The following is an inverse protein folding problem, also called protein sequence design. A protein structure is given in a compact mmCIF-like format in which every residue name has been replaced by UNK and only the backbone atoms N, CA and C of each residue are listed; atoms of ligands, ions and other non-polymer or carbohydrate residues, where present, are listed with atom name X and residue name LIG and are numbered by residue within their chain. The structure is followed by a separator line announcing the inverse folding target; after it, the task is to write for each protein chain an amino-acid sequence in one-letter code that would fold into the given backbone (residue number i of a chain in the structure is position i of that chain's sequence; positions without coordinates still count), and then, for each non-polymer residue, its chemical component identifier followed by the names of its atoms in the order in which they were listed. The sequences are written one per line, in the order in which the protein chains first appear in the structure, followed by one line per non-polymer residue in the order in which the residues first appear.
data_IF_577182032646
#
_entry.id   IF_577182032646
#
_cell.length_a   1.000
_cell.length_b   1.000
_cell.length_c   1.000
_cell.angle_alpha   90.00
_cell.angle_beta   90.00
_cell.angle_gamma   90.00
#
_symmetry.space_group_name_H-M   'P 1'
#
loop_
_entity.id
_entity.type
_entity.pdbx_description
1 polymer ?
#
# COMPACT_ATOMS: atom_id res chain seq x y z
N UNK A 1 -0.90 9.07 5.09
CA UNK A 1 -1.35 8.67 4.03
C UNK A 1 -0.08 7.27 3.78
N UNK A 2 1.16 7.34 3.51
CA UNK A 2 1.64 6.15 3.57
C UNK A 2 1.64 5.37 4.19
N UNK A 3 1.47 5.56 5.59
CA UNK A 3 1.75 4.28 6.58
C UNK A 3 0.46 3.45 6.27
N UNK A 4 -0.62 3.90 5.93
CA UNK A 4 -1.30 2.98 5.69
C UNK A 4 -1.49 2.53 4.75
N UNK A 5 -1.23 3.17 3.16
CA UNK A 5 -0.63 1.87 2.24
C UNK A 5 0.02 0.70 2.71
N UNK A 6 1.11 0.99 2.98
CA UNK A 6 2.07 -0.44 3.50
C UNK A 6 1.03 -1.13 4.34
N UNK A 7 0.65 -0.50 5.51
CA UNK A 7 -0.48 -1.43 6.06
C UNK A 7 -1.60 -2.17 5.48
N UNK A 8 -1.66 -1.68 4.47
CA UNK A 8 -3.39 -2.07 3.79
C UNK A 8 -3.68 -3.11 3.82
N UNK A 9 -2.40 -4.52 3.11
CA UNK A 9 -2.78 -5.67 2.79
C UNK A 9 -2.95 -6.38 4.49
N UNK A 10 -2.67 -5.99 5.53
CA UNK A 10 -2.83 -6.85 6.76
C UNK A 10 -4.25 -6.46 7.80
N UNK A 11 -5.10 -5.57 6.81
CA UNK A 11 -5.88 -5.19 7.40
C UNK A 11 -7.43 -6.50 7.32
N UNK A 12 -7.62 -7.00 6.49
CA UNK A 12 -8.24 -8.13 5.37
C UNK A 12 -7.20 -9.30 5.03
N UNK A 13 -6.70 -9.82 5.85
CA UNK A 13 -5.56 -11.19 5.30
C UNK A 13 -5.93 -12.25 4.29
N UNK A 14 -7.58 -12.65 4.75
CA UNK A 14 -8.19 -13.63 4.22
C UNK A 14 -8.78 -13.71 2.52
N UNK A 15 -8.67 -11.88 2.22
CA UNK A 15 -8.51 -11.56 1.00
C UNK A 15 -7.64 -11.32 0.34
N UNK A 16 -7.70 -11.60 -0.90
CA UNK A 16 -6.68 -11.74 -1.62
C UNK A 16 -6.75 -10.08 -2.66
N UNK A 17 -5.62 -9.38 -2.71
CA UNK A 17 -5.55 -8.43 -3.46
C UNK A 17 -4.13 -7.94 -4.33
N UNK A 18 -4.54 -7.08 -5.19
CA UNK A 18 -3.09 -6.65 -5.89
C UNK A 18 -1.82 -6.09 -4.89
N UNK A 19 -2.05 -5.95 -4.02
CA UNK A 19 -0.81 -6.03 -2.45
C UNK A 19 -0.48 -7.22 -2.59
N UNK A 20 -1.06 -8.13 -2.45
CA UNK A 20 -0.36 -9.46 -2.21
C UNK A 20 0.06 -9.59 -0.54
N UNK A 21 0.75 -10.40 -0.62
CA UNK A 21 1.15 -10.95 0.78
C UNK A 21 2.24 -10.20 1.53
N UNK A 22 2.88 -9.79 0.95
CA UNK A 22 4.26 -8.60 1.08
C UNK A 22 3.86 -7.28 1.17
N UNK A 23 2.94 -6.87 0.34
CA UNK A 23 2.43 -5.31 0.28
C UNK A 23 3.09 -4.80 -0.24
N UNK A 24 3.30 -3.16 0.16
CA UNK A 24 3.51 -1.82 -0.77
C UNK A 24 5.08 -1.54 0.33
N UNK A 25 6.37 -1.62 -0.07
CA UNK A 25 7.20 -0.86 0.45
C UNK A 25 6.66 0.06 0.90
N UNK A 26 7.50 0.91 1.49
CA UNK A 26 7.71 2.85 1.98
C UNK A 26 7.97 3.45 0.69
N UNK A 27 8.77 3.13 -0.06
CA UNK A 27 9.39 4.28 -0.79
C UNK A 27 8.06 3.60 -2.04
N UNK A 28 8.08 2.54 -2.52
CA UNK A 28 7.04 2.14 -3.42
C UNK A 28 5.68 3.06 -3.24
N UNK A 29 4.94 2.81 -1.95
CA UNK A 29 3.57 4.14 -1.06
C UNK A 29 3.99 5.46 -1.36
N UNK A 30 5.52 5.95 -1.46
CA UNK A 30 5.46 6.91 -1.50
C UNK A 30 5.56 7.94 -3.20
N UNK A 31 6.43 7.06 -3.43
CA UNK A 31 6.02 7.20 -4.86
C UNK A 31 4.94 6.68 -5.52
N UNK A 32 4.47 5.72 -5.05
CA UNK A 32 2.58 6.08 -5.71
C UNK A 32 1.92 6.86 -5.66
N UNK A 33 1.80 7.62 -4.35
CA UNK A 33 0.97 8.52 -3.96
C UNK A 33 1.19 10.36 -4.53
N UNK A 34 2.91 10.18 -4.75
CA UNK A 34 3.06 11.43 -5.49
C UNK A 34 2.69 11.21 -6.98
N UNK A 35 3.22 10.19 -7.65
CA UNK A 35 2.65 10.06 -9.21
C UNK A 35 0.68 10.06 -9.08
N UNK A 36 0.00 10.20 -8.18
CA UNK A 36 -1.43 9.53 -8.14
C UNK A 36 -1.76 11.40 -7.93
N UNK A 37 -0.98 11.65 -7.00
CA UNK A 37 -1.78 13.48 -6.84
C UNK A 37 -2.08 13.08 -5.25
N UNK A 38 -2.87 11.95 -4.95
CA UNK A 38 -3.05 11.70 -3.25
C UNK A 38 -2.43 12.44 -2.42
N UNK A 39 -1.33 12.91 -2.48
CA UNK A 39 -0.21 13.87 -1.56
C UNK A 39 0.48 14.80 -2.60
#
# INVERSE_FOLDING_TARGET
IIKALVMANRIRKDRYTILGDNGLSADAAEKLAKITEVI
#
